data_IF_517442120795
#
_entry.id   IF_517442120795
#
_cell.length_a   1.000
_cell.length_b   1.000
_cell.length_c   1.000
_cell.angle_alpha   90.00
_cell.angle_beta   90.00
_cell.angle_gamma   90.00
#
_symmetry.space_group_name_H-M   'P 1'
#
loop_
_entity.id
_entity.type
_entity.pdbx_description
1 polymer ?
#
# COMPACT_ATOMS: atom_id res chain seq x y z
N UNK A 1 19.74 -8.03 -22.12
CA UNK A 1 18.74 -7.87 -23.40
C UNK A 1 17.84 -6.43 -23.07
N UNK A 2 18.19 -5.85 -23.97
CA UNK A 2 17.33 -4.30 -24.34
C UNK A 2 16.59 -4.54 -24.78
N UNK A 3 15.73 -3.79 -23.87
CA UNK A 3 14.01 -2.90 -24.19
C UNK A 3 13.68 -1.54 -24.46
N UNK A 4 13.10 -1.17 -25.09
CA UNK A 4 12.80 0.36 -25.70
C UNK A 4 11.82 0.27 -25.94
N UNK A 5 11.14 1.55 -25.28
CA UNK A 5 9.98 1.78 -25.89
C UNK A 5 9.09 3.06 -24.50
N UNK A 6 7.92 3.27 -24.37
CA UNK A 6 7.49 4.35 -23.24
C UNK A 6 7.69 3.34 -21.37
N UNK A 7 8.70 4.53 -20.86
CA UNK A 7 9.04 4.19 -19.49
C UNK A 7 8.43 5.22 -18.85
N UNK A 8 6.91 4.77 -17.96
CA UNK A 8 6.56 5.65 -16.96
C UNK A 8 7.83 6.26 -16.18
N UNK A 9 7.81 7.49 -15.70
CA UNK A 9 9.15 8.31 -15.23
C UNK A 9 8.20 9.10 -14.09
N UNK A 10 9.00 9.97 -12.97
CA UNK A 10 8.05 10.72 -12.26
C UNK A 10 7.56 12.07 -12.96
N UNK A 11 8.01 12.13 -14.49
CA UNK A 11 7.59 13.22 -15.09
C UNK A 11 6.92 12.87 -16.77
N UNK A 12 5.85 11.58 -16.03
CA UNK A 12 5.68 10.97 -17.22
C UNK A 12 5.86 10.17 -17.65
N UNK A 13 5.35 9.52 -19.18
CA UNK A 13 5.76 8.68 -19.90
C UNK A 13 7.18 9.24 -20.79
N UNK A 14 8.32 8.38 -20.79
CA UNK A 14 9.24 8.87 -21.38
C UNK A 14 10.17 7.60 -21.85
N UNK A 15 9.73 8.13 -24.03
CA UNK A 15 10.75 6.82 -24.45
C UNK A 15 11.94 6.75 -24.11
N UNK A 16 12.29 5.22 -23.45
CA UNK A 16 14.08 4.68 -22.53
C UNK A 16 14.38 4.08 -23.34
N UNK A 17 15.84 3.68 -23.37
CA UNK A 17 16.15 2.14 -23.34
C UNK A 17 16.65 1.27 -21.66
N UNK A 18 15.99 0.14 -21.46
CA UNK A 18 16.18 -0.14 -20.26
C UNK A 18 16.83 -1.55 -20.63
N UNK A 19 17.66 -1.96 -20.47
CA UNK A 19 18.59 -2.91 -20.00
C UNK A 19 18.00 -3.94 -18.82
N UNK A 20 17.46 -5.01 -19.57
CA UNK A 20 16.75 -5.89 -18.19
C UNK A 20 16.74 -7.05 -17.86
N UNK A 21 18.77 -6.97 -17.65
CA UNK A 21 19.00 -7.75 -16.51
C UNK A 21 19.33 -7.07 -15.48
N UNK A 22 19.83 -5.37 -15.21
CA UNK A 22 20.20 -5.02 -14.00
C UNK A 22 19.15 -3.99 -13.82
N UNK A 23 17.63 -3.43 -14.93
CA UNK A 23 16.97 -2.45 -14.30
C UNK A 23 17.31 -1.35 -14.73
N UNK A 24 18.93 -0.78 -15.18
CA UNK A 24 18.75 0.41 -15.62
C UNK A 24 18.62 0.93 -17.09
N UNK A 25 18.41 2.31 -17.26
CA UNK A 25 18.13 2.76 -17.99
C UNK A 25 19.81 2.89 -18.39
N UNK A 26 19.59 2.68 -20.13
CA UNK A 26 20.63 2.88 -20.63
C UNK A 26 20.48 3.77 -22.03
N UNK A 27 21.77 4.44 -22.81
CA UNK A 27 21.53 5.02 -23.98
C UNK A 27 22.41 4.33 -25.55
N UNK A 28 21.53 4.68 -26.63
CA UNK A 28 22.34 4.33 -27.62
C UNK A 28 22.40 2.36 -27.96
N UNK A 29 21.28 2.27 -27.63
CA UNK A 29 21.02 0.56 -27.90
C UNK A 29 19.50 0.22 -28.73
N UNK A 30 19.62 -0.28 -29.48
CA UNK A 30 18.09 -0.83 -30.37
C UNK A 30 17.51 -1.82 -29.56
N UNK A 31 16.24 -1.77 -29.05
CA UNK A 31 15.46 -2.75 -27.89
C UNK A 31 14.02 -3.28 -29.40
N UNK A 32 13.74 -4.34 -28.35
CA UNK A 32 12.27 -4.62 -28.60
C UNK A 32 11.23 -3.32 -28.09
N UNK A 33 10.58 -2.98 -28.83
CA UNK A 33 9.74 -1.83 -28.39
C UNK A 33 8.33 -2.62 -28.32
N UNK A 34 7.41 -3.52 -27.54
CA UNK A 34 6.55 -4.50 -27.32
C UNK A 34 6.40 -4.36 -26.02
N UNK A 35 4.91 -2.99 -25.70
CA UNK A 35 4.50 -2.82 -24.55
C UNK A 35 4.96 -1.73 -23.83
N UNK A 36 4.96 -1.98 -22.74
CA UNK A 36 5.07 -0.32 -21.62
C UNK A 36 5.76 -0.68 -20.79
N UNK A 37 6.29 0.19 -19.98
CA UNK A 37 6.99 -0.13 -18.51
C UNK A 37 6.87 1.03 -17.69
N UNK A 38 6.70 0.67 -16.49
CA UNK A 38 5.92 1.07 -15.52
C UNK A 38 7.08 0.71 -14.06
N UNK A 39 7.85 1.49 -13.03
CA UNK A 39 7.65 0.95 -12.47
C UNK A 39 7.26 0.37 -11.36
N UNK A 40 8.00 -0.27 -10.52
CA UNK A 40 7.18 -1.54 -9.11
C UNK A 40 6.02 -0.68 -8.84
N UNK A 41 5.37 -1.02 -8.53
CA UNK A 41 3.91 -0.58 -7.33
C UNK A 41 4.52 -0.77 -5.79
N UNK A 42 4.16 0.49 -5.22
CA UNK A 42 3.96 0.46 -3.68
C UNK A 42 2.66 -0.11 -3.37
N UNK A 43 2.62 -1.07 -2.40
CA UNK A 43 1.24 -1.14 -1.77
C UNK A 43 1.56 -0.94 -0.29
N UNK A 44 0.91 0.40 -0.08
CA UNK A 44 0.85 1.34 0.87
C UNK A 44 0.33 0.65 1.74
N UNK A 45 -0.69 -0.11 2.12
CA UNK A 45 -1.40 -1.05 2.67
C UNK A 45 -1.90 -2.26 3.15
N UNK A 46 -1.42 -3.61 3.92
CA UNK A 46 -2.07 -4.65 3.86
C UNK A 46 -2.34 -5.06 5.35
N UNK A 47 -3.12 -6.37 4.63
CA UNK A 47 -2.97 -7.23 6.12
C UNK A 47 -3.21 -8.88 4.77
N UNK A 48 -1.83 -9.31 4.81
CA UNK A 48 -1.67 -10.60 4.25
C UNK A 48 -1.80 -11.84 5.01
N UNK A 49 -2.12 -11.55 6.66
CA UNK A 49 -2.60 -12.87 7.31
C UNK A 49 -3.67 -12.93 7.22
N UNK A 50 -4.67 -12.39 6.68
CA UNK A 50 -6.03 -13.28 6.42
C UNK A 50 -6.35 -13.39 4.61
N UNK A 51 -5.35 -13.64 3.64
CA UNK A 51 -5.28 -13.63 2.35
C UNK A 51 -6.60 -14.78 2.06
N UNK A 52 -5.68 -16.07 3.22
CA UNK A 52 -6.84 -17.14 2.52
C UNK A 52 -8.42 -16.94 2.82
N UNK A 53 -8.84 -16.06 4.09
CA UNK A 53 -9.75 -16.21 4.45
C UNK A 53 -10.92 -15.70 2.93
N UNK A 54 -10.48 -14.73 1.93
CA UNK A 54 -11.14 -14.30 1.20
C UNK A 54 -12.47 -15.14 0.44
N UNK A 55 -12.27 -16.20 0.10
CA UNK A 55 -13.90 -17.37 -0.25
C UNK A 55 -14.06 -17.38 1.20
N UNK A 56 -14.09 -17.48 2.07
CA UNK A 56 -14.93 -17.66 3.23
C UNK A 56 -15.70 -16.82 4.15
N UNK A 57 -15.26 -15.15 3.86
CA UNK A 57 -15.88 -14.04 4.15
C UNK A 57 -17.55 -14.16 4.28
N UNK A 58 -17.78 -13.86 5.53
CA UNK A 58 -19.26 -13.48 5.37
C UNK A 58 -19.65 -12.37 4.78
N UNK A 59 -20.79 -11.91 3.58
CA UNK A 59 -21.02 -10.92 3.18
C UNK A 59 -21.64 -9.84 3.89
N UNK A 60 -22.31 -10.33 5.42
CA UNK A 60 -23.67 -9.50 5.32
C UNK A 60 -22.73 -8.86 6.95
N UNK A 61 -21.51 -9.29 6.89
CA UNK A 61 -21.12 -8.29 8.79
C UNK A 61 -20.76 -6.49 8.30
N UNK A 62 -21.23 -6.04 9.07
CA UNK A 62 -20.67 -4.40 9.80
C UNK A 62 -19.01 -4.44 9.72
N UNK A 63 -18.28 -3.54 9.31
CA UNK A 63 -16.80 -3.57 9.73
C UNK A 63 -16.18 -3.86 11.05
N UNK A 64 -16.98 -3.50 12.15
CA UNK A 64 -16.97 -3.65 13.66
C UNK A 64 -17.04 -5.29 13.48
N UNK A 65 -17.95 -5.55 13.26
CA UNK A 65 -18.04 -7.92 13.18
C UNK A 65 -17.02 -8.46 12.65
N UNK A 66 -17.34 -7.73 11.29
CA UNK A 66 -15.84 -8.64 10.67
C UNK A 66 -14.72 -8.19 10.92
N UNK A 67 -13.69 -7.12 11.41
CA UNK A 67 -12.29 -6.91 11.85
C UNK A 67 -12.19 -5.89 13.06
N UNK A 68 -13.31 -5.41 13.80
CA UNK A 68 -13.49 -5.11 15.07
C UNK A 68 -12.21 -6.07 16.34
N UNK A 69 -12.44 -5.71 17.53
CA UNK A 69 -11.87 -6.54 18.22
C UNK A 69 -12.91 -7.88 18.74
N UNK A 70 -12.22 -9.01 18.37
CA UNK A 70 -12.92 -10.25 18.70
C UNK A 70 -14.35 -10.47 17.20
N UNK A 71 -13.91 -9.42 16.62
CA UNK A 71 -14.55 -10.17 15.26
C UNK A 71 -14.25 -11.40 14.31
N UNK A 72 -15.42 -11.42 13.47
CA UNK A 72 -14.84 -12.89 12.38
C UNK A 72 -13.55 -13.05 12.18
N UNK A 73 -12.86 -12.20 11.00
CA UNK A 73 -11.20 -12.13 10.96
C UNK A 73 -10.45 -12.80 12.45
N UNK A 74 -10.74 -12.16 13.16
CA UNK A 74 -9.72 -12.49 14.54
C UNK A 74 -9.86 -14.21 15.33
N UNK A 75 -11.47 -14.31 15.08
CA UNK A 75 -11.37 -16.16 15.25
C UNK A 75 -11.19 -17.04 13.93
N UNK A 76 -11.24 -16.27 12.68
CA UNK A 76 -10.48 -17.13 11.62
C UNK A 76 -8.85 -17.41 11.61
N UNK A 77 -8.41 -16.10 12.28
CA UNK A 77 -6.73 -16.30 12.12
C UNK A 77 -6.66 -17.36 13.80
N UNK A 78 -7.47 -17.15 14.40
CA UNK A 78 -7.08 -18.22 15.44
C UNK A 78 -6.92 -19.42 15.31
N UNK A 79 -7.64 -20.03 14.04
CA UNK A 79 -7.97 -21.58 13.46
C UNK A 79 -7.90 -21.58 12.52
N UNK A 80 -6.81 -20.27 11.74
CA UNK A 80 -5.96 -20.70 10.41
C UNK A 80 -4.28 -20.50 10.34
N UNK A 81 -3.84 -21.21 9.30
CA UNK A 81 -2.21 -20.76 9.58
C UNK A 81 -1.98 -19.86 9.20
N UNK A 82 -1.55 -18.81 9.74
CA UNK A 82 -1.58 -17.41 8.65
C UNK A 82 -0.06 -17.44 8.19
N UNK A 83 1.19 -18.29 8.17
CA UNK A 83 1.89 -18.29 7.39
C UNK A 83 1.63 -18.82 6.11
N UNK A 84 0.63 -19.35 5.81
CA UNK A 84 0.00 -20.26 4.39
C UNK A 84 -0.85 -18.82 3.67
N UNK A 85 -1.52 -18.48 4.99
CA UNK A 85 -2.03 -17.02 4.22
C UNK A 85 -1.05 -15.30 3.39
N UNK A 86 -0.23 -15.54 4.31
CA UNK A 86 0.97 -14.87 4.30
C UNK A 86 1.56 -15.49 3.23
N UNK A 87 1.72 -15.90 2.95
CA UNK A 87 2.63 -17.18 1.68
C UNK A 87 1.91 -16.83 0.64
N UNK A 88 0.72 -16.70 0.57
CA UNK A 88 -0.41 -16.91 -0.50
C UNK A 88 -0.50 -14.99 -1.02
N UNK A 89 -0.84 -14.55 0.08
CA UNK A 89 -0.66 -12.93 -0.28
C UNK A 89 0.69 -12.61 -1.43
N UNK A 90 1.59 -12.93 -0.79
CA UNK A 90 2.91 -12.69 -1.00
C UNK A 90 3.50 -13.09 -2.69
N UNK A 91 2.90 -14.12 -3.10
CA UNK A 91 2.95 -14.85 -4.45
C UNK A 91 1.83 -13.76 -5.15
N UNK A 92 0.58 -12.95 -4.41
CA UNK A 92 0.40 -12.19 -5.99
C UNK A 92 1.16 -10.49 -5.56
N UNK A 93 1.59 -10.24 -4.40
CA UNK A 93 2.48 -9.30 -4.43
C UNK A 93 3.40 -9.33 -5.58
N UNK A 94 4.37 -10.81 -5.01
CA UNK A 94 5.18 -10.49 -6.73
C UNK A 94 4.96 -10.77 -7.83
N UNK A 95 3.49 -11.95 -8.50
CA UNK A 95 3.51 -11.48 -9.53
C UNK A 95 2.89 -10.49 -10.03
N UNK A 96 2.27 -9.18 -9.11
CA UNK A 96 1.82 -8.67 -9.49
C UNK A 96 2.77 -6.69 -9.51
N UNK A 97 3.86 -7.54 -9.54
CA UNK A 97 5.12 -6.29 -9.34
C UNK A 97 4.61 -4.99 -8.47
N UNK A 98 4.17 -5.59 -7.15
CA UNK A 98 4.33 -4.71 -6.46
C UNK A 98 6.02 -4.45 -5.23
N UNK A 99 6.82 -3.47 -5.70
CA UNK A 99 8.10 -3.36 -5.13
C UNK A 99 8.61 -3.07 -3.25
N UNK A 100 7.17 -2.63 -2.87
CA UNK A 100 7.21 -2.29 -1.63
C UNK A 100 5.59 -2.38 -1.02
N UNK A 101 5.66 -2.71 0.10
CA UNK A 101 3.98 -3.30 1.24
C UNK A 101 4.83 -2.45 2.59
N UNK A 102 3.91 -2.04 3.01
CA UNK A 102 3.51 -1.65 4.48
C UNK A 102 2.29 -2.17 4.81
N UNK A 103 2.89 -3.74 5.76
CA UNK A 103 2.19 -4.40 6.10
C UNK A 103 1.55 -4.34 7.49
N UNK A 104 0.31 -5.32 8.24
CA UNK A 104 -0.28 -4.38 9.22
C UNK A 104 0.13 -5.50 9.82
N UNK A 105 0.77 -6.22 10.99
CA UNK A 105 0.84 -7.32 11.21
C UNK A 105 0.16 -8.13 12.87
N UNK A 106 -0.95 -8.54 13.22
CA UNK A 106 -1.61 -8.93 14.41
C UNK A 106 -0.71 -10.25 14.75
N UNK A 107 -0.74 -10.73 16.00
CA UNK A 107 -0.41 -11.56 16.53
C UNK A 107 1.35 -11.51 16.87
N UNK A 108 1.36 -10.51 17.46
CA UNK A 108 2.90 -10.53 18.08
C UNK A 108 4.37 -10.93 17.16
N UNK A 109 5.27 -10.96 18.18
CA UNK A 109 6.27 -11.56 17.84
C UNK A 109 6.71 -12.59 16.67
N UNK A 110 5.46 -13.38 17.08
CA UNK A 110 5.91 -14.76 16.34
C UNK A 110 5.29 -14.29 14.85
N UNK A 111 4.54 -13.76 14.76
CA UNK A 111 3.89 -13.51 13.29
C UNK A 111 4.78 -12.88 12.61
N UNK A 112 5.64 -11.33 13.18
CA UNK A 112 6.48 -11.00 12.46
C UNK A 112 7.65 -12.21 11.82
N UNK A 113 7.95 -12.78 12.56
CA UNK A 113 9.10 -13.72 12.05
C UNK A 113 8.91 -14.49 10.67
N UNK A 114 7.67 -14.75 10.43
CA UNK A 114 7.46 -15.39 9.10
C UNK A 114 7.73 -14.61 8.00
N UNK A 115 7.82 -13.54 7.79
CA UNK A 115 8.79 -13.02 6.92
C UNK A 115 10.54 -13.48 7.10
N UNK A 116 11.07 -13.56 7.97
CA UNK A 116 12.39 -14.02 7.66
C UNK A 116 12.44 -15.32 7.13
N UNK A 117 11.56 -15.67 6.60
CA UNK A 117 11.72 -17.48 6.06
C UNK A 117 11.00 -17.10 4.38
N UNK A 118 10.62 -15.90 4.13
CA UNK A 118 10.15 -15.51 2.63
C UNK A 118 11.06 -14.91 2.04
N UNK A 119 11.46 -15.56 0.64
CA UNK A 119 12.16 -14.62 -0.36
C UNK A 119 11.61 -13.35 -1.10
N UNK A 120 11.33 -12.16 -1.12
CA UNK A 120 10.72 -11.49 -1.05
C UNK A 120 11.52 -10.42 -1.76
N UNK A 121 11.98 -10.12 -2.87
CA UNK A 121 13.31 -9.40 -3.56
C UNK A 121 12.68 -7.59 -3.40
N UNK A 122 11.06 -7.51 -3.19
CA UNK A 122 11.17 -5.91 -3.16
C UNK A 122 11.80 -5.25 -1.27
N UNK A 123 10.89 -4.79 -0.35
CA UNK A 123 10.91 -4.35 0.80
C UNK A 123 9.81 -4.45 1.04
N UNK A 124 9.72 -4.91 2.15
CA UNK A 124 8.74 -5.27 3.38
C UNK A 124 8.68 -4.17 4.57
N UNK A 125 7.55 -3.27 4.60
CA UNK A 125 7.68 -2.80 6.22
C UNK A 125 6.66 -3.24 7.27
N UNK A 126 6.95 -3.87 7.91
CA UNK A 126 5.84 -4.91 9.03
C UNK A 126 5.89 -3.81 10.02
N UNK A 127 4.30 -3.58 10.13
CA UNK A 127 4.15 -2.79 11.38
C UNK A 127 3.55 -3.87 12.48
N UNK A 128 3.66 -3.98 13.13
CA UNK A 128 3.91 -4.69 14.23
C UNK A 128 2.69 -4.24 15.67
N UNK A 129 1.77 -5.08 15.72
CA UNK A 129 0.81 -5.44 16.79
C UNK A 129 1.04 -6.11 17.98
N UNK A 130 1.23 -6.10 19.32
CA UNK A 130 1.95 -6.76 20.63
C UNK A 130 0.42 -7.16 21.11
N UNK A 131 0.71 -8.60 21.33
CA UNK A 131 -0.16 -9.49 21.72
C UNK A 131 -0.43 -8.72 23.35
N UNK A 132 -1.60 -9.01 23.82
CA UNK A 132 -1.73 -8.79 25.32
C UNK A 132 -0.58 -8.82 26.00
N UNK A 133 -0.06 -7.40 26.38
CA UNK A 133 1.27 -7.63 27.76
C UNK A 133 2.38 -7.86 27.39
N UNK A 134 2.43 -7.46 25.87
CA UNK A 134 4.30 -7.42 25.13
C UNK A 134 4.35 -6.44 24.60
N UNK A 135 5.25 -6.19 24.58
CA UNK A 135 6.46 -4.91 23.84
C UNK A 135 6.23 -5.00 22.68
N UNK A 136 6.33 -3.74 22.02
CA UNK A 136 6.08 -4.04 20.35
C UNK A 136 6.94 -4.65 19.80
N UNK A 137 6.70 -5.61 18.73
CA UNK A 137 7.32 -6.83 17.97
C UNK A 137 8.18 -6.09 16.72
N UNK A 138 8.98 -5.43 16.84
CA UNK A 138 9.61 -5.11 15.74
C UNK A 138 9.57 -4.01 16.57
N UNK A 139 10.23 -2.86 15.26
CA UNK A 139 10.56 -1.61 15.17
C UNK A 139 9.24 0.02 14.91
N UNK A 140 8.30 -1.17 14.24
CA UNK A 140 7.18 -0.26 13.63
C UNK A 140 6.14 -0.56 13.82
N UNK A 141 4.95 0.48 14.41
CA UNK A 141 3.58 0.08 15.37
C UNK A 141 2.81 0.31 14.30
N UNK A 142 1.78 -0.77 13.98
CA UNK A 142 0.61 -0.37 13.28
C UNK A 142 -0.77 -0.75 14.24
N UNK A 143 -1.41 0.83 14.29
CA UNK A 143 -2.73 1.02 15.41
C UNK A 143 -3.45 0.75 15.23
N UNK A 144 -4.51 -0.17 15.58
CA UNK A 144 -5.99 -0.20 15.15
C UNK A 144 -6.58 0.99 14.63
N UNK A 145 -6.82 1.46 15.82
CA UNK A 145 -7.31 2.96 15.77
C UNK A 145 -7.16 3.07 17.39
N UNK A 146 -7.39 4.69 17.52
CA UNK A 146 -7.70 5.40 19.09
C UNK A 146 -8.38 4.73 19.97
N UNK A 147 -9.60 4.44 19.63
CA UNK A 147 -10.66 3.65 20.42
C UNK A 147 -10.10 2.40 21.03
N UNK A 148 -9.61 1.19 20.26
CA UNK A 148 -9.39 0.06 20.31
C UNK A 148 -8.13 -0.11 21.19
N UNK A 149 -7.24 0.69 21.12
CA UNK A 149 -5.70 0.26 22.00
C UNK A 149 -5.80 1.69 22.76
N UNK A 150 -5.54 1.40 24.17
CA UNK A 150 -5.54 2.04 24.89
C UNK A 150 -4.43 2.71 25.48
N UNK A 151 -2.94 1.60 24.55
CA UNK A 151 -1.79 2.29 24.86
C UNK A 151 -1.17 2.74 23.73
N UNK A 152 -1.95 3.74 22.74
CA UNK A 152 -1.26 3.84 21.67
C UNK A 152 -0.24 4.59 21.73
N UNK A 153 -0.15 5.78 22.44
CA UNK A 153 0.81 6.73 22.84
C UNK A 153 2.05 5.95 23.36
N UNK A 154 1.98 4.82 23.71
CA UNK A 154 3.35 3.96 24.30
C UNK A 154 3.99 3.24 22.99
N UNK A 155 2.96 2.69 22.38
CA UNK A 155 3.37 2.08 20.95
C UNK A 155 4.29 3.14 19.69
N UNK A 156 3.31 4.50 20.08
CA UNK A 156 4.00 5.33 18.82
C UNK A 156 5.59 5.47 19.48
N UNK A 157 5.08 5.49 20.73
CA UNK A 157 7.19 6.54 21.98
C UNK A 157 7.90 5.30 21.35
N UNK A 158 7.42 3.87 21.81
CA UNK A 158 8.69 2.28 21.68
C UNK A 158 8.86 2.21 19.91
N UNK A 159 7.95 3.01 19.25
CA UNK A 159 8.49 2.70 17.76
C UNK A 159 9.60 3.96 17.39
N UNK A 160 9.13 4.99 17.63
CA UNK A 160 9.92 6.09 17.97
C UNK A 160 11.24 6.14 18.66
N UNK A 161 11.30 5.52 19.55
CA UNK A 161 12.39 4.82 19.89
C UNK A 161 13.78 4.55 19.81
N UNK A 162 12.83 3.77 18.24
CA UNK A 162 13.67 2.65 18.19
C UNK A 162 13.67 2.91 16.34
N UNK A 163 13.83 4.37 16.05
CA UNK A 163 13.84 4.54 14.61
C UNK A 163 13.04 4.08 13.77
N UNK A 164 11.84 3.40 14.29
CA UNK A 164 10.38 2.98 13.35
C UNK A 164 9.24 4.27 12.95
N UNK A 165 8.39 3.62 12.00
CA UNK A 165 7.43 4.14 11.63
C UNK A 165 6.19 3.83 12.60
N UNK A 166 5.36 4.60 12.31
CA UNK A 166 3.92 4.40 13.35
C UNK A 166 2.85 4.78 12.33
N UNK A 167 2.08 3.67 11.86
CA UNK A 167 0.91 3.72 11.15
C UNK A 167 -1.02 3.40 11.57
N UNK A 168 -1.41 4.10 11.53
CA UNK A 168 -2.81 3.95 12.29
C UNK A 168 -4.07 4.05 11.30
N UNK A 169 -5.18 3.18 12.08
CA UNK A 169 -6.67 3.54 11.00
C UNK A 169 -7.35 4.43 11.34
N UNK A 170 -7.81 5.52 11.07
CA UNK A 170 -8.39 6.58 11.73
C UNK A 170 -9.61 6.93 10.59
N UNK A 171 -10.92 7.12 10.92
CA UNK A 171 -12.07 7.20 10.09
C UNK A 171 -12.58 7.46 9.14
N UNK A 172 -12.47 5.16 9.12
CA UNK A 172 -12.83 4.54 8.59
C UNK A 172 -14.28 4.21 8.02
N UNK A 173 -15.36 4.27 9.19
CA UNK A 173 -16.42 4.03 9.33
C UNK A 173 -17.13 5.25 10.32
N UNK A 174 -16.80 5.31 10.84
CA UNK A 174 -17.26 7.03 11.01
C UNK A 174 -16.35 8.36 11.39
N UNK A 175 -16.54 9.21 11.35
CA UNK A 175 -15.43 10.59 11.63
C UNK A 175 -14.99 10.01 13.32
N UNK A 176 -13.50 10.26 13.30
CA UNK A 176 -13.30 10.39 14.74
C UNK A 176 -12.58 11.40 15.22
N UNK A 177 -11.70 11.50 16.13
CA UNK A 177 -11.39 12.86 16.95
C UNK A 177 -9.73 13.08 16.39
N UNK A 178 -9.72 13.78 15.55
CA UNK A 178 -8.11 14.18 14.18
C UNK A 178 -7.14 14.95 15.52
N UNK A 179 -8.14 15.53 16.33
CA UNK A 179 -6.72 16.17 17.53
C UNK A 179 -5.93 15.10 18.32
N UNK A 180 -6.97 14.10 18.34
CA UNK A 180 -6.44 13.29 19.08
C UNK A 180 -5.20 12.26 18.29
N UNK A 181 -5.55 12.10 17.00
CA UNK A 181 -4.72 11.59 15.75
C UNK A 181 -3.76 12.56 15.90
N UNK A 182 -3.53 13.68 15.13
CA UNK A 182 -2.61 14.88 15.34
C UNK A 182 -1.47 15.00 17.08
N UNK A 183 -2.18 14.43 18.22
CA UNK A 183 -1.93 14.76 19.46
C UNK A 183 -0.63 13.19 19.46
N UNK A 184 -1.42 12.14 18.62
CA UNK A 184 -0.37 10.80 18.16
C UNK A 184 0.74 11.16 17.49
N UNK A 185 0.59 11.90 16.51
CA UNK A 185 1.75 12.16 15.46
C UNK A 185 2.15 11.00 15.00
N UNK A 186 1.23 10.05 14.22
CA UNK A 186 2.17 9.19 13.55
C UNK A 186 2.56 9.72 11.93
N UNK A 187 3.41 8.78 11.52
CA UNK A 187 4.00 8.78 10.30
C UNK A 187 2.66 8.88 9.12
N UNK A 188 1.93 7.74 9.26
CA UNK A 188 0.65 8.29 8.24
C UNK A 188 -0.50 7.46 8.53
N UNK A 189 -1.68 8.05 8.37
CA UNK A 189 -3.07 7.62 8.52
C UNK A 189 -3.79 6.49 7.41
N UNK A 190 -4.26 5.83 8.10
CA UNK A 190 -4.76 4.54 6.83
C UNK A 190 -6.67 5.19 7.04
N UNK A 191 -7.62 5.29 5.49
CA UNK A 191 -8.65 5.53 5.36
C UNK A 191 -9.04 6.97 5.13
N UNK A 192 -9.67 7.60 6.19
CA UNK A 192 -9.97 9.01 6.32
C UNK A 192 -10.97 9.17 5.79
N UNK A 193 -12.17 8.01 5.53
CA UNK A 193 -13.51 7.89 4.76
C UNK A 193 -14.10 8.92 5.32
N UNK A 194 -14.58 9.32 6.43
CA UNK A 194 -15.35 9.99 6.79
C UNK A 194 -14.87 11.40 7.81
N UNK A 195 -13.39 11.65 6.89
CA UNK A 195 -12.70 12.96 7.53
C UNK A 195 -13.29 14.05 6.96
N UNK A 196 -13.93 14.92 7.92
CA UNK A 196 -14.54 16.39 7.20
C UNK A 196 -12.88 17.43 6.32
N UNK A 197 -13.12 18.16 5.48
CA UNK A 197 -12.70 19.39 4.44
C UNK A 197 -11.60 19.61 5.86
N UNK A 198 -12.01 20.26 6.89
CA UNK A 198 -11.63 20.97 8.42
C UNK A 198 -9.76 19.96 9.05
N UNK A 199 -10.81 18.64 9.14
CA UNK A 199 -9.68 17.65 9.45
C UNK A 199 -8.62 16.96 8.85
N UNK A 200 -8.99 17.37 6.79
CA UNK A 200 -8.26 16.81 5.91
C UNK A 200 -6.99 18.18 6.04
N UNK A 201 -7.35 19.10 6.24
CA UNK A 201 -6.78 20.46 6.46
C UNK A 201 -5.86 20.33 7.46
N UNK A 202 -6.25 19.80 8.33
CA UNK A 202 -5.23 19.75 9.80
C UNK A 202 -4.23 18.68 9.53
N UNK A 203 -4.77 17.28 8.94
CA UNK A 203 -3.57 16.43 8.70
C UNK A 203 -2.66 16.52 8.18
N UNK A 204 -3.15 17.55 6.69
CA UNK A 204 -2.01 17.80 6.19
C UNK A 204 -1.12 18.66 6.71
N UNK A 205 -1.30 19.55 7.25
CA UNK A 205 -0.35 20.96 8.21
C UNK A 205 0.05 20.76 9.38
N UNK A 206 -0.34 18.79 9.83
CA UNK A 206 0.59 18.29 10.76
C UNK A 206 1.59 17.30 9.92
N UNK A 207 1.57 17.52 8.77
CA UNK A 207 2.56 16.65 7.69
C UNK A 207 2.50 15.10 7.86
N UNK A 208 1.05 14.69 8.20
CA UNK A 208 0.88 13.14 8.10
C UNK A 208 0.55 12.89 6.81
N UNK A 209 1.43 11.60 6.31
CA UNK A 209 0.82 10.94 4.87
C UNK A 209 -0.47 10.65 5.28
N UNK A 210 -1.45 9.97 3.89
CA UNK A 210 -2.33 9.45 4.18
C UNK A 210 -2.24 8.23 3.06
N UNK A 211 -3.01 7.10 3.75
CA UNK A 211 -2.98 5.94 2.94
C UNK A 211 -4.76 5.70 2.81
N UNK A 212 -4.88 5.37 1.22
CA UNK A 212 -6.70 4.80 1.31
C UNK A 212 -6.38 3.59 0.36
N UNK A 213 -7.45 3.09 0.25
CA UNK A 213 -7.80 1.77 0.33
C UNK A 213 -8.89 1.09 -0.71
N UNK A 214 -9.30 2.39 -1.61
CA UNK A 214 -10.62 2.31 -2.26
C UNK A 214 -11.25 1.20 -2.08
N UNK A 215 -11.16 -0.25 -2.68
CA UNK A 215 -11.83 -1.51 -2.59
C UNK A 215 -12.31 -2.04 -1.31
N UNK A 216 -11.40 -2.16 -0.27
CA UNK A 216 -11.50 -2.46 0.80
C UNK A 216 -12.55 -1.49 1.40
N UNK A 217 -12.70 -0.14 0.95
CA UNK A 217 -13.30 0.77 1.68
C UNK A 217 -15.04 0.91 1.32
N UNK A 218 -15.13 0.02 -0.20
CA UNK A 218 -16.41 -0.10 -1.28
C UNK A 218 -17.20 -1.27 -0.75
N UNK A 219 -15.98 -2.28 -0.25
CA UNK A 219 -16.89 -3.55 0.19
C UNK A 219 -17.34 -3.31 1.88
N UNK A 220 -17.23 -2.11 2.36
CA UNK A 220 -18.34 -1.55 3.39
C UNK A 220 -19.46 0.00 3.18
N UNK A 221 -19.40 0.12 1.95
CA UNK A 221 -20.54 1.15 1.27
C UNK A 221 -19.23 2.40 1.68
N UNK A 222 -18.55 2.64 2.22
CA UNK A 222 -17.66 3.85 2.09
C UNK A 222 -16.48 4.11 1.45
N UNK A 223 -16.31 5.47 1.05
CA UNK A 223 -15.14 5.89 -0.08
C UNK A 223 -14.20 6.95 0.46
N UNK A 224 -13.15 7.15 0.40
CA UNK A 224 -12.13 8.14 1.00
C UNK A 224 -12.47 9.34 -0.07
N UNK A 225 -12.51 10.65 0.41
CA UNK A 225 -12.50 12.18 -0.05
C UNK A 225 -11.16 12.53 -1.09
N UNK A 226 -10.53 11.45 -2.03
CA UNK A 226 -9.38 11.16 -2.34
C UNK A 226 -9.45 12.47 -3.50
N UNK A 227 -10.18 13.08 -4.57
CA UNK A 227 -10.11 14.29 -5.26
C UNK A 227 -9.72 15.00 -4.29
N UNK A 228 -10.05 15.24 -2.92
CA UNK A 228 -10.03 16.34 -2.24
C UNK A 228 -8.52 16.71 -1.73
N UNK A 229 -7.97 15.24 -0.97
CA UNK A 229 -6.94 14.71 -0.38
C UNK A 229 -5.91 15.40 -1.37
N UNK A 230 -5.51 15.13 -3.16
CA UNK A 230 -5.25 15.52 -4.35
C UNK A 230 -5.08 17.28 -4.65
N UNK A 231 -6.42 17.50 -4.23
CA UNK A 231 -6.25 18.82 -4.50
C UNK A 231 -5.89 20.05 -3.44
N UNK A 232 -5.77 19.39 -2.01
CA UNK A 232 -5.17 19.99 -1.03
C UNK A 232 -3.55 19.22 -0.92
N UNK A 233 -3.18 18.64 -2.24
CA UNK A 233 -1.42 18.49 -2.40
C UNK A 233 -1.20 17.38 -1.01
N UNK A 234 -1.94 16.49 -0.67
CA UNK A 234 -1.69 15.75 0.75
C UNK A 234 -0.69 14.90 0.14
N UNK A 235 0.39 13.99 1.12
CA UNK A 235 1.25 13.40 0.89
C UNK A 235 0.44 11.93 0.52
N UNK A 236 0.09 11.09 -0.38
CA UNK A 236 -1.02 9.87 -0.72
C UNK A 236 -0.29 8.73 -0.91
N UNK A 237 -0.21 7.95 -0.59
CA UNK A 237 0.00 6.23 -1.14
C UNK A 237 -1.46 5.34 -0.79
N UNK A 238 -1.39 4.33 -2.15
CA UNK A 238 -2.38 3.95 -2.08
C UNK A 238 -1.90 2.38 -1.52
N UNK A 239 -3.41 1.57 -1.45
CA UNK A 239 -3.28 0.27 -0.29
C UNK A 239 -4.51 -0.85 -0.52
N UNK A 240 -4.08 -1.85 -0.61
CA UNK A 240 -5.58 -2.61 -0.80
C UNK A 240 -5.84 -3.45 0.10
N UNK A 241 -5.13 -2.95 1.52
CA UNK A 241 -5.73 -3.38 2.77
C UNK A 241 -6.07 -4.90 3.33
N UNK A 242 -6.89 -5.32 3.49
CA UNK A 242 -7.55 -7.21 3.89
C UNK A 242 -7.29 -8.05 2.86
N UNK A 243 -6.49 -8.84 2.33
CA UNK A 243 -6.54 -9.95 1.67
C UNK A 243 -7.68 -10.52 1.75
N UNK A 244 -8.26 -10.23 2.72
CA UNK A 244 -9.46 -11.69 2.71
C UNK A 244 -11.02 -10.60 1.74
N UNK A 245 -11.00 -9.16 1.58
CA UNK A 245 -11.53 -8.46 1.12
C UNK A 245 -11.44 -8.55 -0.32
N UNK A 246 -10.11 -8.15 -0.86
CA UNK A 246 -10.09 -8.08 -2.50
C UNK A 246 -8.85 -8.51 -2.64
N UNK A 247 -8.33 -8.97 -3.96
CA UNK A 247 -7.09 -8.97 -4.30
C UNK A 247 -5.83 -8.35 -3.53
N UNK A 248 -4.43 -8.54 -2.98
CA UNK A 248 -3.39 -7.58 -3.19
C UNK A 248 -2.79 -6.76 -4.20
N UNK A 249 -3.43 -7.14 -5.47
CA UNK A 249 -3.04 -6.72 -6.52
C UNK A 249 -3.33 -4.97 -7.18
N UNK A 250 -1.92 -4.46 -7.17
CA UNK A 250 -2.10 -2.86 -7.14
C UNK A 250 -2.37 -2.42 -8.24
N UNK A 251 -2.18 -3.39 -9.25
CA UNK A 251 -2.59 -2.89 -10.84
C UNK A 251 -4.53 -2.81 -10.77
N UNK A 252 -5.26 -4.14 -10.26
CA UNK A 252 -6.60 -3.79 -9.84
C UNK A 252 -6.90 -2.64 -9.20
N UNK A 253 -6.53 -2.06 -7.80
CA UNK A 253 -6.50 -1.43 -6.90
C UNK A 253 -6.92 0.23 -8.00
N UNK A 254 -5.68 0.26 -8.94
CA UNK A 254 -5.74 1.42 -9.91
C UNK A 254 -6.95 1.94 -11.03
N UNK A 255 -6.90 0.15 -11.42
CA UNK A 255 -7.87 0.31 -12.34
C UNK A 255 -9.36 0.51 -11.97
N UNK A 256 -9.60 0.14 -9.96
CA UNK A 256 -11.03 0.44 -9.69
C UNK A 256 -10.73 1.91 -9.57
N UNK A 257 -9.60 2.58 -9.33
CA UNK A 257 -9.48 3.57 -8.44
C UNK A 257 -9.75 5.02 -9.61
N UNK A 258 -9.61 4.50 -11.48
CA UNK A 258 -9.96 5.19 -12.63
C UNK A 258 -11.26 4.97 -12.68
N UNK A 259 -12.02 4.00 -12.72
CA UNK A 259 -13.62 3.89 -12.28
C UNK A 259 -14.24 4.84 -11.72
N UNK A 260 -14.05 4.69 -10.39
CA UNK A 260 -15.23 4.88 -9.34
C UNK A 260 -14.54 6.83 -8.82
N UNK A 261 -13.19 7.16 -9.47
CA UNK A 261 -12.73 8.64 -9.73
C UNK A 261 -12.41 8.77 -10.68
N UNK A 262 -13.63 8.86 -11.70
CA UNK A 262 -13.02 9.38 -12.90
C UNK A 262 -12.72 11.42 -13.19
N UNK A 263 -12.65 11.79 -12.12
CA UNK A 263 -11.69 13.01 -12.33
C UNK A 263 -10.85 13.65 -11.97
N UNK A 264 -10.19 12.43 -11.60
CA UNK A 264 -8.63 12.43 -11.15
C UNK A 264 -7.96 11.75 -12.72
N UNK A 265 -6.43 12.10 -12.48
CA UNK A 265 -6.30 12.08 -14.06
C UNK A 265 -5.41 10.64 -13.87
N UNK A 266 -5.07 10.16 -15.24
CA UNK A 266 -4.14 8.90 -15.21
C UNK A 266 -2.51 9.06 -14.74
N UNK A 267 -2.16 10.17 -14.97
CA UNK A 267 -0.81 10.04 -14.81
C UNK A 267 -1.05 10.15 -13.10
N UNK A 268 -1.50 11.21 -12.51
CA UNK A 268 -1.98 11.15 -10.94
C UNK A 268 -2.24 9.89 -10.10
N UNK A 269 -2.86 9.24 -10.57
CA UNK A 269 -3.33 8.11 -9.96
C UNK A 269 -1.91 6.79 -9.89
N UNK A 270 -1.87 6.85 -11.48
CA UNK A 270 -0.15 5.83 -11.66
C UNK A 270 1.04 6.71 -10.64
N UNK A 271 1.35 7.86 -10.94
CA UNK A 271 2.45 8.26 -10.15
C UNK A 271 1.85 7.73 -8.55
N UNK A 272 0.56 8.17 -7.99
CA UNK A 272 1.09 7.53 -6.37
C UNK A 272 0.92 5.73 -6.41
N UNK A 273 0.65 5.47 -7.69
CA UNK A 273 0.74 4.11 -7.15
C UNK A 273 2.24 3.19 -7.15
N UNK A 274 3.04 4.26 -7.87
CA UNK A 274 4.00 4.21 -8.43
C UNK A 274 4.92 4.96 -7.17
N UNK A 275 5.08 6.28 -6.53
CA UNK A 275 5.77 7.03 -6.09
C UNK A 275 5.01 7.37 -4.50
N UNK A 276 3.67 7.18 -4.24
CA UNK A 276 3.03 7.98 -3.17
C UNK A 276 4.06 7.26 -1.95
N UNK A 277 4.17 8.70 -0.86
CA UNK A 277 4.29 8.54 0.36
C UNK A 277 5.75 8.48 0.40
N UNK A 278 6.56 9.89 -0.47
CA UNK A 278 7.57 9.97 -0.87
C UNK A 278 8.06 10.74 0.14
N UNK A 279 7.19 12.03 0.56
CA UNK A 279 7.26 12.96 1.56
C UNK A 279 7.66 11.98 3.12
N UNK A 280 7.02 11.16 3.22
CA UNK A 280 7.52 10.52 4.26
C UNK A 280 8.48 9.41 4.39
N UNK A 281 8.76 9.32 3.61
CA UNK A 281 10.12 8.49 3.33
C UNK A 281 11.59 9.48 3.21
N UNK A 282 11.22 10.20 2.75
CA UNK A 282 11.88 11.32 2.72
C UNK A 282 12.27 12.17 4.20
N UNK A 283 11.48 12.37 4.89
CA UNK A 283 11.65 13.19 5.95
C UNK A 283 13.28 13.67 6.53
N UNK A 284 13.98 12.86 6.47
CA UNK A 284 15.20 12.47 7.08
C UNK A 284 16.55 12.67 6.68
N UNK A 285 15.94 12.45 4.96
CA UNK A 285 17.21 13.06 4.00
C UNK A 285 17.97 11.27 4.25
N UNK A 286 17.57 10.50 5.35
CA UNK A 286 18.33 9.11 5.33
C UNK A 286 17.68 8.14 4.71
N UNK A 287 16.87 8.21 4.00
CA UNK A 287 15.85 7.13 3.45
C UNK A 287 16.81 6.19 2.69
N UNK A 288 16.66 5.26 3.57
CA UNK A 288 16.86 3.55 3.24
C UNK A 288 15.49 3.48 1.91
N UNK A 289 14.60 3.93 1.48
CA UNK A 289 13.96 3.75 0.52
C UNK A 289 13.52 4.82 -0.72
N UNK A 290 14.75 5.85 -0.76
CA UNK A 290 14.41 6.75 -1.82
C UNK A 290 15.21 5.97 -3.21
N UNK A 291 15.07 4.98 -3.32
CA UNK A 291 15.62 4.13 -4.78
C UNK A 291 15.18 3.34 -5.21
N UNK A 292 13.85 3.45 -4.45
CA UNK A 292 12.73 2.16 -5.03
C UNK A 292 12.45 2.32 -6.60
N UNK A 293 12.51 3.28 -7.09
CA UNK A 293 11.83 3.61 -8.48
C UNK A 293 13.31 2.80 -9.38
N UNK A 294 14.32 2.63 -8.84
CA UNK A 294 15.37 1.56 -9.11
C UNK A 294 15.19 -0.41 -9.08
N UNK A 295 14.77 -0.33 -8.26
CA UNK A 295 14.33 -1.81 -7.98
C UNK A 295 13.21 -2.80 -8.52
N UNK A 296 13.18 -1.96 -9.74
CA UNK A 296 12.74 -3.21 -10.26
C UNK A 296 11.44 -2.57 -11.69
N UNK A 297 10.87 -3.17 -12.41
CA UNK A 297 9.63 -2.51 -13.33
C UNK A 297 8.75 -3.89 -13.76
N UNK A 298 7.81 -3.61 -14.02
CA UNK A 298 6.70 -4.30 -14.42
C UNK A 298 6.65 -3.92 -15.93
N UNK A 299 7.05 -5.01 -17.24
CA UNK A 299 6.18 -5.16 -18.12
C UNK A 299 4.76 -5.45 -18.79
N UNK A 300 4.20 -3.85 -19.31
CA UNK A 300 2.44 -4.59 -19.73
C UNK A 300 2.01 -4.68 -21.22
N UNK A 301 1.10 -5.63 -21.62
CA UNK A 301 1.40 -5.33 -23.13
C UNK A 301 0.28 -3.70 -23.40
N UNK A 302 0.90 -3.53 -24.36
CA UNK A 302 0.15 -2.03 -24.86
C UNK A 302 -1.32 -2.55 -26.02
N UNK A 303 -2.16 -1.78 -24.92
CA UNK A 303 -3.55 -2.50 -26.27
C UNK A 303 -4.29 -1.03 -26.26
N UNK A 304 -3.99 0.25 -26.00
CA UNK A 304 -4.56 1.15 -26.63
C UNK A 304 -3.23 2.16 -27.11
N UNK A 305 -3.51 3.22 -27.77
CA UNK A 305 -2.53 3.83 -28.92
C UNK A 305 -1.65 4.84 -27.37
N UNK A 306 -2.60 5.56 -26.41
CA UNK A 306 -2.14 6.29 -25.69
C UNK A 306 -1.85 5.24 -23.90
N UNK A 307 -0.66 5.16 -23.63
CA UNK A 307 0.44 4.64 -22.92
C UNK A 307 -0.70 4.55 -21.74
N UNK A 308 -1.00 5.68 -20.86
CA UNK A 308 -2.21 5.50 -19.41
C UNK A 308 -3.19 4.94 -19.93
N UNK A 309 -3.79 5.15 -20.89
CA UNK A 309 -5.14 4.30 -21.23
C UNK A 309 -4.77 2.81 -21.44
N UNK A 310 -3.48 2.33 -21.92
CA UNK A 310 -3.27 0.91 -21.87
C UNK A 310 -2.99 0.71 -20.43
N UNK A 311 -2.48 1.28 -19.49
CA UNK A 311 -2.06 0.60 -18.46
C UNK A 311 -3.27 0.44 -17.60
N UNK A 312 -4.62 1.17 -17.99
CA UNK A 312 -5.35 0.88 -16.96
C UNK A 312 -6.47 0.12 -17.83
N UNK A 313 -6.37 -0.12 -18.40
CA UNK A 313 -7.11 -1.32 -19.36
C UNK A 313 -7.56 -2.43 -18.56
N UNK A 314 -8.72 -3.18 -18.78
CA UNK A 314 -8.39 -4.73 -18.26
C UNK A 314 -8.22 -5.60 -19.36
N UNK A 315 -7.61 -5.37 -20.39
CA UNK A 315 -7.03 -6.18 -21.45
C UNK A 315 -5.51 -5.88 -21.51
N UNK A 316 -5.10 -4.84 -20.67
CA UNK A 316 -3.28 -5.36 -20.53
C UNK A 316 -3.13 -6.04 -19.66
N UNK A 317 -1.97 -6.74 -20.15
CA UNK A 317 -1.60 -8.00 -18.89
C UNK A 317 0.38 -7.56 -19.03
N UNK A 318 0.66 -8.10 -17.67
CA UNK A 318 1.67 -7.95 -16.98
C UNK A 318 2.70 -9.17 -17.97
N UNK A 319 2.93 -8.62 -18.85
CA UNK A 319 4.15 -9.60 -19.60
C UNK A 319 5.28 -10.13 -18.70
N UNK A 320 6.06 -9.27 -17.64
CA UNK A 320 6.55 -9.58 -16.83
C UNK A 320 6.84 -9.02 -15.33
N UNK A 321 7.44 -9.60 -14.88
CA UNK A 321 7.88 -8.50 -13.61
C UNK A 321 9.68 -8.53 -13.42
N UNK A 322 10.47 -7.59 -13.51
CA UNK A 322 11.88 -7.73 -12.94
C UNK A 322 12.10 -6.94 -11.92
N UNK A 323 13.22 -7.65 -11.30
CA UNK A 323 13.13 -7.15 -10.02
C UNK A 323 15.15 -6.80 -10.29
N UNK A 324 15.75 -5.59 -9.67
CA UNK A 324 17.38 -5.47 -9.68
C UNK A 324 17.48 -5.99 -8.24
N UNK A 325 19.13 -6.77 -9.33
CA UNK A 325 19.40 -7.93 -7.77
C UNK A 325 20.43 -7.01 -7.27
#
# INVERSE_FOLDING_TARGET
>A
MFWKGPVFTKDGFRNRTINLENCEVVEGFDGEEDGIIVPLFRNCHTHLGDTLARDTVPKDLSLEKLVGPGGWKHRWLEKNNIEDSVVAGMKEIISSGTGLILDFREGGKEVLSIFDNIEYPGTAILLGRPKNGEELPGKNAGISSLKDVSNSVDLATAARKKGGLVGIHHSENEREDIDGLIGLAPDFVVHLCHASDDDLEKVKDAGISVVVCPRSNEYFGNSPPLEKMIDLGMDIGFGTDNGMLCSVNMLDEIRFIREKFSSIGLDSILSIACFGLDDMFNKDGTSTYSNLEQSGWILLSRVEEDEYESVFDTKSEILGVRWRN
#
